data_IF_486411452444
#
_entry.id   IF_486411452444
#
_cell.length_a   1.000
_cell.length_b   1.000
_cell.length_c   1.000
_cell.angle_alpha   90.00
_cell.angle_beta   90.00
_cell.angle_gamma   90.00
#
_symmetry.space_group_name_H-M   'P 1'
#
loop_
_entity.id
_entity.type
_entity.pdbx_description
1 polymer ?
#
# COMPACT_ATOMS: atom_id res chain seq x y z
N UNK A 1 7.55 3.01 12.72
CA UNK A 1 8.14 4.34 12.36
C UNK A 1 9.89 4.44 11.50
N UNK A 2 10.21 3.06 11.45
CA UNK A 2 11.50 3.36 10.35
C UNK A 2 10.67 2.51 9.09
N UNK A 3 10.57 2.92 7.98
CA UNK A 3 10.62 2.65 7.06
C UNK A 3 11.30 1.14 6.30
N UNK A 4 12.49 1.68 6.52
CA UNK A 4 13.95 1.07 6.37
C UNK A 4 14.85 0.47 7.38
N UNK A 5 15.60 -0.88 7.43
CA UNK A 5 16.24 -1.09 8.39
C UNK A 5 17.71 -0.26 8.13
N UNK A 6 18.67 -0.76 8.92
CA UNK A 6 20.17 0.41 8.96
C UNK A 6 20.82 -0.32 7.66
N UNK A 7 20.51 -1.04 7.28
CA UNK A 7 20.75 -2.14 6.06
C UNK A 7 20.42 -2.48 4.67
N UNK A 8 19.30 -1.00 4.64
CA UNK A 8 17.97 -1.09 3.44
C UNK A 8 17.41 -2.07 3.58
N UNK A 9 17.65 -3.06 4.41
CA UNK A 9 16.34 -4.30 4.36
C UNK A 9 15.13 -3.84 4.82
N UNK A 10 13.55 -4.54 4.51
CA UNK A 10 12.41 -4.19 5.30
C UNK A 10 12.29 -4.91 6.39
N UNK A 11 11.74 -4.56 7.15
CA UNK A 11 11.47 -4.90 8.10
C UNK A 11 9.90 -6.21 7.79
N UNK A 12 10.60 -7.39 8.26
CA UNK A 12 9.31 -8.36 8.33
C UNK A 12 8.98 -9.01 9.83
N UNK A 13 8.06 -10.22 9.71
CA UNK A 13 7.40 -10.81 10.93
C UNK A 13 8.97 -11.42 11.58
N UNK A 14 9.27 -11.45 12.68
CA UNK A 14 10.18 -12.77 12.76
C UNK A 14 9.82 -14.60 12.73
N UNK A 15 8.31 -14.45 12.87
CA UNK A 15 7.42 -15.38 12.28
C UNK A 15 6.25 -14.90 12.18
N UNK A 16 5.76 -15.77 11.19
CA UNK A 16 4.25 -15.66 10.64
C UNK A 16 3.38 -16.22 11.53
N UNK A 17 2.39 -14.93 11.97
CA UNK A 17 1.04 -15.36 12.68
C UNK A 17 0.54 -16.35 11.82
N UNK A 18 -0.22 -17.49 12.36
CA UNK A 18 -1.01 -18.72 11.84
C UNK A 18 -2.46 -17.80 12.32
N UNK A 19 -2.90 -18.12 11.37
CA UNK A 19 -4.75 -17.27 11.57
C UNK A 19 -5.32 -18.44 11.59
N UNK A 20 -6.51 -18.94 12.31
CA UNK A 20 -7.30 -19.45 12.32
C UNK A 20 -8.42 -18.71 11.41
N UNK A 21 -8.85 -19.60 10.15
CA UNK A 21 -9.24 -18.97 8.76
C UNK A 21 -10.79 -19.50 8.86
N UNK A 22 -11.08 -20.73 10.07
CA UNK A 22 -12.59 -21.04 10.00
C UNK A 22 -12.99 -20.12 10.91
N UNK A 23 -12.41 -19.21 11.61
CA UNK A 23 -13.22 -18.14 12.71
C UNK A 23 -13.46 -16.89 11.90
N UNK A 24 -12.98 -16.62 10.86
CA UNK A 24 -12.95 -15.29 10.24
C UNK A 24 -14.52 -15.48 9.53
N UNK A 25 -15.19 -14.27 9.93
CA UNK A 25 -16.28 -13.51 9.49
C UNK A 25 -16.43 -13.65 7.84
N UNK A 26 -17.47 -13.81 7.55
CA UNK A 26 -17.94 -14.22 6.50
C UNK A 26 -19.24 -12.91 5.84
N UNK A 27 -19.35 -12.04 6.88
CA UNK A 27 -20.41 -10.89 7.04
C UNK A 27 -20.49 -10.11 6.24
N UNK A 28 -19.35 -9.19 6.21
CA UNK A 28 -18.59 -8.08 5.22
C UNK A 28 -17.26 -7.96 5.84
N UNK A 29 -16.70 -7.46 4.67
CA UNK A 29 -15.36 -7.00 4.63
C UNK A 29 -14.55 -6.37 6.11
N UNK A 30 -15.19 -5.70 6.75
CA UNK A 30 -14.68 -5.29 7.99
C UNK A 30 -14.84 -5.75 9.22
N UNK A 31 -15.84 -7.03 9.27
CA UNK A 31 -15.68 -8.31 10.21
C UNK A 31 -14.92 -8.79 10.25
N UNK A 32 -14.38 -9.48 8.07
CA UNK A 32 -13.54 -10.64 8.79
C UNK A 32 -12.29 -9.36 9.04
N UNK A 33 -12.06 -8.55 8.18
CA UNK A 33 -10.75 -7.16 8.51
C UNK A 33 -10.39 -7.58 10.44
N UNK A 34 -11.62 -7.34 11.18
CA UNK A 34 -11.85 -7.02 12.51
C UNK A 34 -10.74 -8.25 13.12
N UNK A 35 -11.46 -9.57 12.53
CA UNK A 35 -11.09 -10.98 12.80
C UNK A 35 -9.44 -11.32 12.53
N UNK A 36 -9.80 -10.86 11.56
CA UNK A 36 -8.24 -10.80 11.08
C UNK A 36 -6.82 -10.41 11.56
N UNK A 37 -7.02 -9.04 11.74
CA UNK A 37 -5.98 -8.23 12.34
C UNK A 37 -5.90 -8.40 13.79
N UNK A 38 -7.13 -8.57 14.93
CA UNK A 38 -6.79 -9.34 16.01
C UNK A 38 -6.32 -10.67 15.87
N UNK A 39 -5.91 -11.31 15.12
CA UNK A 39 -5.41 -12.32 15.10
C UNK A 39 -3.86 -12.14 14.64
N UNK A 40 -3.41 -11.33 13.88
CA UNK A 40 -2.39 -10.84 13.26
C UNK A 40 -1.70 -10.16 13.78
N UNK A 41 -2.42 -9.33 14.99
CA UNK A 41 -1.51 -8.26 15.75
C UNK A 41 -1.59 -8.39 16.84
N UNK A 42 -2.26 -9.71 17.17
CA UNK A 42 -2.38 -10.07 18.96
C UNK A 42 -2.31 -9.07 20.09
N UNK A 43 -1.94 -8.78 20.87
CA UNK A 43 -1.08 -7.90 21.39
C UNK A 43 -0.34 -6.84 21.14
N UNK A 44 0.05 -6.85 20.21
CA UNK A 44 0.87 -5.59 19.50
C UNK A 44 0.37 -4.31 19.71
N UNK A 45 -1.05 -3.90 19.60
CA UNK A 45 -1.42 -3.01 19.68
C UNK A 45 -2.62 -3.08 20.62
N UNK A 46 -3.27 -1.83 20.80
CA UNK A 46 -4.83 -2.09 21.75
C UNK A 46 -5.66 -2.20 20.74
N UNK A 47 -6.92 -3.21 21.77
CA UNK A 47 -8.08 -3.75 21.07
C UNK A 47 -9.07 -2.53 20.25
N UNK A 48 -8.87 -1.68 20.87
CA UNK A 48 -9.51 -0.59 20.14
C UNK A 48 -9.22 0.46 19.31
N UNK A 49 -7.56 0.18 19.21
CA UNK A 49 -6.62 1.20 17.95
C UNK A 49 -7.19 -0.04 16.20
N UNK A 50 -7.34 -1.52 16.96
CA UNK A 50 -7.18 -2.48 15.88
C UNK A 50 -9.47 -1.95 15.41
N UNK A 51 -10.10 -1.73 15.95
CA UNK A 51 -11.59 -1.30 16.04
C UNK A 51 -11.40 0.09 14.75
N UNK A 52 -10.81 0.96 15.72
CA UNK A 52 -10.84 2.44 14.86
C UNK A 52 -9.83 1.74 13.60
N UNK A 53 -8.74 1.20 13.20
CA UNK A 53 -8.60 0.95 11.73
C UNK A 53 -9.23 0.30 10.75
N UNK A 54 -10.53 -0.55 11.49
CA UNK A 54 -11.22 -1.09 10.80
C UNK A 54 -12.47 -0.12 10.31
N UNK A 55 -12.76 1.06 11.76
CA UNK A 55 -14.03 1.69 11.85
C UNK A 55 -13.86 3.24 10.59
N UNK A 56 -12.53 3.73 10.90
CA UNK A 56 -12.07 4.82 10.86
C UNK A 56 -11.63 4.70 9.23
N UNK A 57 -10.44 4.31 9.38
CA UNK A 57 -9.15 4.19 8.13
C UNK A 57 -9.62 2.97 7.12
N UNK A 58 -10.49 1.99 7.23
CA UNK A 58 -10.70 1.34 6.49
C UNK A 58 -12.97 1.28 6.19
N UNK A 59 -13.27 2.23 6.10
CA UNK A 59 -14.65 2.74 6.59
C UNK A 59 -15.58 2.93 4.58
N UNK A 60 -14.83 2.35 3.67
CA UNK A 60 -15.37 1.88 2.32
C UNK A 60 -15.14 0.52 1.66
N UNK A 61 -16.10 0.63 1.09
CA UNK A 61 -16.88 -0.94 0.31
C UNK A 61 -15.73 -1.73 -0.30
N UNK A 62 -15.12 -2.81 -0.26
CA UNK A 62 -14.67 -3.90 -0.79
C UNK A 62 -15.36 -4.97 -1.46
N UNK A 63 -16.28 -4.41 -2.97
CA UNK A 63 -17.07 -5.28 -3.15
C UNK A 63 -16.21 -6.29 -4.64
N UNK A 64 -17.19 -7.44 -4.35
CA UNK A 64 -16.29 -8.94 -5.19
C UNK A 64 -17.57 -8.79 -6.41
N UNK A 65 -17.05 -8.47 -7.95
CA UNK A 65 -18.35 -8.49 -8.52
C UNK A 65 -18.25 -10.09 -9.59
N UNK A 66 -18.79 -10.56 -9.69
CA UNK A 66 -19.14 -12.32 -10.49
C UNK A 66 -19.49 -11.56 -11.93
N UNK A 67 -18.44 -11.96 -12.93
CA UNK A 67 -18.59 -12.08 -14.01
C UNK A 67 -19.36 -12.63 -15.51
N UNK A 68 -19.80 -14.04 -14.21
CA UNK A 68 -20.42 -15.43 -15.09
C UNK A 68 -22.13 -14.99 -15.40
N UNK A 69 -22.38 -13.79 -15.42
CA UNK A 69 -23.21 -13.05 -16.75
C UNK A 69 -22.78 -13.32 -17.76
N UNK A 70 -21.62 -13.31 -18.27
CA UNK A 70 -21.13 -13.35 -19.73
C UNK A 70 -20.21 -14.81 -20.20
N UNK A 71 -21.13 -15.39 -21.02
CA UNK A 71 -20.91 -16.84 -21.25
C UNK A 71 -19.37 -17.17 -21.17
N UNK A 72 -18.25 -15.85 -21.55
CA UNK A 72 -16.57 -15.99 -21.53
C UNK A 72 -16.18 -16.15 -19.88
N UNK A 73 -16.54 -15.99 -18.96
CA UNK A 73 -16.27 -15.27 -17.94
C UNK A 73 -16.74 -16.30 -16.74
N UNK A 74 -16.97 -17.57 -16.88
CA UNK A 74 -17.13 -18.19 -15.76
C UNK A 74 -16.43 -18.46 -14.42
N UNK A 75 -16.53 -18.16 -13.26
CA UNK A 75 -15.36 -18.09 -11.89
C UNK A 75 -14.82 -17.16 -12.06
N UNK A 76 -14.79 -16.05 -13.01
CA UNK A 76 -14.12 -14.68 -12.52
C UNK A 76 -14.29 -13.87 -12.16
N UNK A 77 -13.93 -13.50 -10.99
CA UNK A 77 -14.34 -11.77 -10.22
C UNK A 77 -13.54 -11.13 -10.39
N UNK A 78 -14.06 -9.92 -10.51
CA UNK A 78 -13.04 -8.75 -9.93
C UNK A 78 -13.64 -7.89 -8.62
N UNK A 79 -12.31 -8.13 -7.95
CA UNK A 79 -11.68 -7.53 -6.73
C UNK A 79 -11.84 -6.06 -6.86
N UNK A 80 -12.71 -5.17 -6.69
CA UNK A 80 -12.77 -3.91 -6.77
C UNK A 80 -12.35 -2.80 -5.55
N UNK A 81 -10.92 -2.31 -5.55
CA UNK A 81 -10.25 -1.97 -5.00
C UNK A 81 -9.86 -0.62 -4.91
N UNK A 82 -11.14 0.34 -5.33
CA UNK A 82 -11.20 1.27 -5.93
C UNK A 82 -12.17 2.29 -5.52
N UNK A 83 -12.93 1.31 -4.39
CA UNK A 83 -13.80 2.55 -3.65
C UNK A 83 -13.46 3.19 -2.68
N UNK A 84 -12.24 3.74 -2.11
CA UNK A 84 -11.67 4.63 -1.33
C UNK A 84 -11.64 6.10 -1.48
N UNK A 85 -10.90 7.17 -1.11
CA UNK A 85 -11.54 8.84 -0.85
C UNK A 85 -10.57 8.85 -2.47
N UNK A 86 -9.59 7.79 -2.53
CA UNK A 86 -8.26 8.60 -3.50
C UNK A 86 -8.59 7.72 -4.95
N UNK A 87 -9.59 6.89 -5.02
CA UNK A 87 -10.21 5.61 -6.14
C UNK A 87 -8.93 4.80 -6.17
N UNK A 88 -7.98 4.17 -5.35
CA UNK A 88 -7.01 3.54 -5.38
C UNK A 88 -7.03 2.89 -4.41
N UNK A 89 -6.36 1.67 -4.31
CA UNK A 89 -6.35 0.78 -3.65
C UNK A 89 -5.14 1.18 -2.81
N UNK A 90 -4.24 1.93 -2.89
CA UNK A 90 -3.50 2.46 -1.82
C UNK A 90 -4.00 2.83 -0.55
N UNK A 91 -5.29 3.56 -1.07
CA UNK A 91 -6.02 4.26 0.39
C UNK A 91 -6.22 3.01 1.49
N UNK A 92 -6.13 1.90 1.55
CA UNK A 92 -5.66 0.68 2.47
C UNK A 92 -4.84 0.95 3.29
N UNK A 93 -3.14 1.04 2.92
CA UNK A 93 -2.17 1.28 3.66
C UNK A 93 -2.10 2.59 4.37
N UNK A 94 -2.29 3.95 2.96
CA UNK A 94 -1.86 4.95 3.94
C UNK A 94 -2.92 5.70 4.63
N UNK A 95 -4.21 5.28 4.38
CA UNK A 95 -5.08 5.64 6.02
C UNK A 95 -4.72 4.99 7.07
N UNK A 96 -5.07 3.71 6.87
CA UNK A 96 -4.48 2.38 7.97
C UNK A 96 -2.93 3.25 8.95
N UNK A 97 -1.88 3.44 7.60
CA UNK A 97 -0.79 3.93 8.21
C UNK A 97 -1.01 5.61 9.29
N UNK A 98 -1.77 5.99 8.59
CA UNK A 98 -2.18 7.45 9.28
C UNK A 98 -2.83 7.85 10.59
N UNK A 99 -3.51 6.67 10.28
CA UNK A 99 -4.15 6.44 11.69
C UNK A 99 -3.58 5.81 12.84
N UNK A 100 -2.52 5.06 12.84
CA UNK A 100 -1.51 4.40 13.43
C UNK A 100 -0.40 5.37 13.85
N UNK A 101 0.28 6.10 12.97
CA UNK A 101 0.85 6.80 13.19
C UNK A 101 -0.23 8.25 13.86
N UNK A 102 -0.94 8.85 14.09
CA UNK A 102 -1.73 9.71 14.32
C UNK A 102 -1.81 9.39 15.98
N UNK A 103 -2.36 8.30 16.27
CA UNK A 103 -2.31 7.53 17.55
C UNK A 103 -1.72 7.95 18.07
N UNK A 104 -0.03 7.83 17.56
CA UNK A 104 1.12 7.44 18.53
C UNK A 104 1.49 8.64 18.41
N UNK A 105 1.14 9.59 17.92
CA UNK A 105 1.53 11.38 18.13
C UNK A 105 0.88 11.16 18.92
N UNK A 106 -0.20 11.99 18.83
CA UNK A 106 -1.05 12.10 20.32
C UNK A 106 -0.72 11.23 21.77
N UNK A 107 -0.78 10.27 21.58
CA UNK A 107 0.06 9.58 22.66
C UNK A 107 1.52 10.04 23.17
N UNK A 108 2.11 10.42 22.62
CA UNK A 108 3.48 10.85 22.73
C UNK A 108 3.53 12.12 22.80
N UNK A 109 2.88 13.13 22.61
CA UNK A 109 3.37 14.51 21.94
C UNK A 109 4.32 14.99 21.10
N UNK A 110 4.55 13.69 20.16
CA UNK A 110 5.75 13.58 18.97
C UNK A 110 5.24 15.07 17.28
N UNK A 111 6.05 14.53 16.57
CA UNK A 111 5.85 15.22 15.55
C UNK A 111 6.47 14.10 14.32
N UNK A 112 5.96 14.36 13.29
CA UNK A 112 6.88 13.43 11.82
C UNK A 112 6.91 14.58 10.78
N UNK A 113 7.21 14.21 10.17
CA UNK A 113 7.36 15.12 8.66
C UNK A 113 7.24 13.97 7.85
N UNK A 114 6.52 13.31 6.95
CA UNK A 114 6.88 12.51 6.43
C UNK A 114 6.81 12.75 4.51
N UNK A 115 7.65 12.41 4.23
CA UNK A 115 8.81 12.42 2.80
C UNK A 115 8.44 11.66 1.63
N UNK A 116 7.43 12.01 0.79
CA UNK A 116 7.43 10.76 -0.62
C UNK A 116 7.51 11.41 -1.68
N UNK A 117 8.23 10.61 -2.43
CA UNK A 117 8.39 10.65 -3.94
C UNK A 117 7.06 9.77 -4.85
N UNK A 118 6.68 10.45 -5.15
CA UNK A 118 5.27 9.74 -6.34
C UNK A 118 4.99 10.00 -8.08
N UNK A 119 4.68 8.99 -8.24
CA UNK A 119 4.37 9.07 -9.25
C UNK A 119 2.55 9.01 -9.44
N UNK A 120 1.78 9.35 -8.77
CA UNK A 120 0.59 9.82 -8.39
C UNK A 120 -0.20 8.80 -7.57
N UNK A 121 -0.65 8.44 -7.66
CA UNK A 121 -1.82 7.03 -6.60
C UNK A 121 -1.28 7.29 -5.03
N UNK A 122 0.21 7.02 -4.99
CA UNK A 122 0.47 6.51 -3.50
C UNK A 122 0.80 8.28 -2.97
N UNK A 123 1.20 9.08 -3.57
CA UNK A 123 1.04 10.72 -3.00
C UNK A 123 -0.47 10.98 -2.86
N UNK A 124 -0.89 10.63 -3.78
CA UNK A 124 -3.19 11.52 -3.38
C UNK A 124 -3.22 10.15 -2.15
N UNK A 125 -3.23 9.40 -2.06
CA UNK A 125 -3.57 8.38 -1.16
C UNK A 125 -2.96 8.59 0.78
N UNK A 126 -1.68 9.07 0.37
CA UNK A 126 -0.79 9.45 1.59
C UNK A 126 -1.43 11.21 1.65
N UNK A 127 -1.21 11.90 0.76
CA UNK A 127 -2.02 13.04 1.09
C UNK A 127 -3.57 12.87 2.00
N UNK A 128 -4.26 12.41 1.27
CA UNK A 128 -5.56 12.27 1.80
C UNK A 128 -5.57 11.76 2.95
N UNK A 129 -4.83 10.31 3.31
CA UNK A 129 -5.12 9.70 4.36
C UNK A 129 -4.48 10.50 5.88
N UNK A 130 -3.12 11.17 5.37
CA UNK A 130 -2.50 11.95 6.51
C UNK A 130 -3.27 13.56 6.59
N UNK A 131 -4.14 13.96 5.89
CA UNK A 131 -5.24 14.78 6.21
C UNK A 131 -5.18 15.79 6.97
N UNK A 132 -4.87 16.69 7.93
CA UNK A 132 -5.34 16.91 9.07
C UNK A 132 -5.01 16.38 10.44
N UNK A 133 -3.65 15.12 10.15
CA UNK A 133 -3.38 14.47 11.55
C UNK A 133 -2.59 15.59 12.06
N UNK A 134 -3.01 15.61 13.01
CA UNK A 134 -2.45 16.78 14.33
C UNK A 134 -0.53 16.31 14.76
N UNK A 135 0.11 16.95 14.17
CA UNK A 135 1.71 16.95 14.67
C UNK A 135 2.40 16.29 13.56
N UNK A 136 1.46 15.91 12.07
CA UNK A 136 1.91 15.43 11.35
C UNK A 136 2.34 16.17 9.92
N UNK A 137 3.19 16.51 9.19
CA UNK A 137 3.41 17.20 8.22
C UNK A 137 3.63 16.27 6.62
N UNK A 138 3.14 16.17 5.72
CA UNK A 138 3.48 15.72 4.28
C UNK A 138 4.49 16.55 3.20
N UNK A 139 4.78 15.82 3.38
CA UNK A 139 6.16 16.88 1.54
C UNK A 139 6.03 15.62 0.58
N UNK A 140 5.32 15.83 -0.50
CA UNK A 140 5.15 15.05 -1.76
C UNK A 140 5.77 15.63 -2.86
N UNK A 141 6.92 14.84 -3.43
CA UNK A 141 7.67 14.90 -4.74
C UNK A 141 6.90 14.14 -5.62
N UNK A 142 6.80 14.87 -6.95
CA UNK A 142 6.29 14.35 -8.26
C UNK A 142 6.92 14.70 -9.20
N UNK A 143 7.12 14.44 -9.98
CA UNK A 143 7.74 15.31 -11.32
C UNK A 143 6.82 15.77 -11.98
N UNK A 144 6.93 17.33 -12.65
CA UNK A 144 6.52 17.84 -13.54
C UNK A 144 5.81 17.27 -14.91
N UNK A 145 4.64 17.11 -15.20
CA UNK A 145 4.07 16.82 -16.41
C UNK A 145 4.08 15.36 -15.85
N UNK A 146 4.97 14.58 -15.14
CA UNK A 146 5.26 13.07 -15.16
C UNK A 146 3.63 12.25 -14.12
N UNK A 147 2.47 12.96 -14.01
CA UNK A 147 1.56 12.53 -13.23
C UNK A 147 -0.01 12.71 -14.06
N UNK A 148 -0.57 11.84 -14.17
CA UNK A 148 -2.15 12.27 -15.34
C UNK A 148 -2.89 13.49 -14.50
N UNK A 149 -3.27 14.18 -14.98
CA UNK A 149 -4.10 15.58 -14.32
C UNK A 149 -5.10 15.38 -13.34
N UNK A 150 -5.82 14.35 -13.31
CA UNK A 150 -6.77 13.77 -12.44
C UNK A 150 -6.12 13.84 -11.18
N UNK A 151 -4.47 13.02 -11.17
CA UNK A 151 -3.54 12.75 -10.14
C UNK A 151 -3.24 13.59 -9.64
N UNK A 152 -2.90 14.88 -10.82
CA UNK A 152 -2.40 16.51 -10.47
C UNK A 152 -3.04 16.96 -9.39
N UNK A 153 -4.48 17.48 -9.85
CA UNK A 153 -5.39 17.92 -9.02
C UNK A 153 -5.62 17.20 -7.49
N UNK A 154 -5.32 15.48 -7.37
CA UNK A 154 -5.59 15.16 -5.96
C UNK A 154 -3.91 15.29 -4.88
N UNK A 155 -3.23 15.27 -5.97
CA UNK A 155 -1.67 16.09 -5.18
C UNK A 155 -2.13 17.06 -4.94
N UNK A 156 -2.46 18.28 -5.14
CA UNK A 156 -2.42 19.42 -5.32
C UNK A 156 -3.16 20.12 -4.71
N UNK A 157 -4.70 19.51 -4.34
CA UNK A 157 -5.99 19.77 -3.07
C UNK A 157 -4.89 20.47 -1.97
N UNK A 158 -5.56 21.16 -1.58
CA UNK A 158 -5.34 22.31 -0.62
C UNK A 158 -5.52 21.20 0.80
N UNK A 159 -4.91 21.34 1.72
CA UNK A 159 -4.89 20.84 2.76
C UNK A 159 -3.64 21.33 4.21
N UNK A 160 -3.85 21.98 5.04
CA UNK A 160 -3.14 22.44 5.91
C UNK A 160 -1.65 22.03 5.76
N UNK A 161 -2.06 21.06 6.61
CA UNK A 161 0.22 20.26 6.39
C UNK A 161 0.44 19.01 5.40
N UNK A 162 -0.46 18.91 4.19
CA UNK A 162 0.42 18.82 2.99
C UNK A 162 1.02 19.71 2.32
N UNK A 163 2.17 19.53 1.62
CA UNK A 163 3.12 20.61 1.22
C UNK A 163 3.33 19.52 -0.37
N UNK A 164 2.82 19.69 -1.56
CA UNK A 164 3.07 19.24 -2.83
C UNK A 164 4.07 19.75 -3.31
N UNK A 165 5.25 19.20 -4.08
CA UNK A 165 6.19 19.83 -4.71
C UNK A 165 6.59 19.46 -6.07
N UNK A 166 6.04 20.37 -7.43
CA UNK A 166 6.66 19.85 -8.34
C UNK A 166 8.23 19.22 -9.01
N UNK A 167 8.95 18.89 -9.29
CA UNK A 167 10.02 18.74 -9.73
C UNK A 167 10.43 18.58 -10.60
N UNK A 168 11.39 19.59 -11.34
CA UNK A 168 11.55 19.51 -12.94
C UNK A 168 12.54 18.14 -12.86
N UNK A 169 12.06 17.18 -13.07
CA UNK A 169 13.00 15.85 -13.32
C UNK A 169 12.00 14.85 -13.55
N UNK A 170 12.36 13.56 -13.27
CA UNK A 170 11.89 11.97 -13.33
C UNK A 170 11.61 11.89 -12.06
N UNK A 171 10.64 10.64 -12.20
CA UNK A 171 10.22 10.10 -10.64
C UNK A 171 11.49 9.73 -9.93
N UNK A 172 12.60 9.17 -10.90
CA UNK A 172 13.71 8.85 -10.46
C UNK A 172 14.89 10.14 -9.22
N UNK A 173 14.49 11.32 -9.93
CA UNK A 173 15.04 12.04 -9.24
C UNK A 173 14.56 12.22 -8.07
N UNK A 174 13.08 12.79 -8.30
CA UNK A 174 12.26 12.74 -6.90
C UNK A 174 12.55 11.64 -5.86
N UNK A 175 12.73 10.23 -6.25
CA UNK A 175 13.20 9.16 -5.50
C UNK A 175 14.71 9.88 -5.14
N UNK A 176 15.61 9.83 -5.65
CA UNK A 176 16.72 10.54 -4.77
C UNK A 176 17.02 11.89 -4.33
N UNK A 177 15.99 12.62 -4.75
CA UNK A 177 15.97 13.49 -3.38
C UNK A 177 15.30 13.02 -1.75
N UNK A 178 14.39 12.37 -2.04
CA UNK A 178 13.80 11.69 -0.86
C UNK A 178 15.15 11.41 -0.10
N UNK A 179 15.79 10.40 -0.60
CA UNK A 179 16.86 9.43 -0.32
C UNK A 179 18.12 10.39 0.29
N UNK A 180 18.55 11.13 -0.33
CA UNK A 180 19.26 12.84 -0.45
C UNK A 180 18.58 13.21 1.78
N UNK A 181 17.61 13.57 1.32
CA UNK A 181 16.52 14.02 2.80
C UNK A 181 17.18 13.05 3.63
N UNK A 182 16.90 12.04 4.01
CA UNK A 182 16.88 11.20 4.60
C UNK A 182 18.64 11.04 5.63
N UNK A 183 19.13 11.35 4.56
CA UNK A 183 20.77 11.26 4.69
C UNK A 183 21.34 12.61 5.04
N UNK A 184 20.73 13.40 4.97
CA UNK A 184 20.99 14.42 5.43
C UNK A 184 21.33 14.71 6.83
N UNK A 185 22.48 14.96 7.55
CA UNK A 185 22.77 15.83 8.83
C UNK A 185 21.67 16.76 9.01
N UNK A 186 21.93 17.58 8.22
CA UNK A 186 20.99 18.93 9.12
C UNK A 186 19.49 19.09 9.11
N UNK A 187 18.92 17.64 8.29
CA UNK A 187 17.41 16.93 8.53
C UNK A 187 17.14 16.13 9.53
N UNK A 188 18.06 16.08 10.55
CA UNK A 188 17.79 15.06 11.94
C UNK A 188 17.16 15.22 12.57
N UNK A 189 17.19 16.42 12.87
CA UNK A 189 16.01 17.20 13.40
C UNK A 189 14.66 17.03 13.46
N UNK A 190 14.41 17.09 12.02
CA UNK A 190 13.32 16.98 11.14
C UNK A 190 12.43 15.90 11.33
N UNK A 191 12.67 15.20 12.33
CA UNK A 191 11.79 14.10 12.34
C UNK A 191 11.01 13.02 11.19
N UNK A 192 11.81 13.08 10.25
CA UNK A 192 11.60 12.47 8.44
C UNK A 192 11.28 11.18 8.97
N UNK A 193 10.25 10.58 8.01
CA UNK A 193 9.64 9.29 8.30
C UNK A 193 9.02 9.02 6.72
N UNK A 194 8.45 8.30 5.83
CA UNK A 194 8.60 7.32 5.01
C UNK A 194 7.12 6.96 5.31
N UNK A 195 6.16 6.99 4.02
CA UNK A 195 4.84 6.09 3.60
C UNK A 195 4.92 5.46 2.31
N UNK A 196 6.19 5.41 1.71
CA UNK A 196 6.25 4.27 1.13
C UNK A 196 5.96 3.03 0.57
N UNK A 197 5.49 2.33 -0.23
CA UNK A 197 4.92 1.12 -0.30
C UNK A 197 5.67 -0.38 0.20
N UNK A 198 6.83 0.00 0.94
CA UNK A 198 7.85 -1.12 1.48
C UNK A 198 7.63 -0.98 2.73
N UNK A 199 6.94 0.02 3.29
CA UNK A 199 6.39 0.06 4.92
C UNK A 199 5.73 -1.51 5.39
N UNK A 200 5.98 -2.22 6.22
CA UNK A 200 5.04 -3.23 6.91
C UNK A 200 3.65 -2.34 7.50
N UNK A 201 3.56 -1.23 7.62
CA UNK A 201 2.59 -0.70 8.29
C UNK A 201 1.60 -0.30 6.76
N UNK A 202 1.99 -0.40 5.67
CA UNK A 202 1.28 -0.30 4.36
C UNK A 202 1.24 -1.74 3.51
N UNK A 203 1.59 -2.53 4.12
CA UNK A 203 1.65 -4.12 3.26
C UNK A 203 0.49 -4.57 4.28
N UNK A 204 0.70 -4.38 5.76
CA UNK A 204 -0.12 -5.62 5.97
C UNK A 204 -1.85 -5.40 6.20
N UNK A 205 -2.39 -3.58 5.75
CA UNK A 205 -3.87 -3.44 5.29
C UNK A 205 -4.12 -3.97 4.10
N UNK A 206 -3.17 -4.07 3.29
CA UNK A 206 -3.36 -5.10 2.05
C UNK A 206 -3.80 -6.49 2.15
N UNK A 207 -3.11 -6.84 3.26
CA UNK A 207 -3.51 -8.48 3.33
C UNK A 207 -4.95 -8.89 3.12
N UNK A 208 -5.49 -7.34 3.50
CA UNK A 208 -7.19 -7.74 4.40
C UNK A 208 -7.92 -8.13 2.89
N UNK A 209 -7.74 -7.33 2.06
CA UNK A 209 -8.97 -8.10 0.14
C UNK A 209 -8.38 -8.92 0.03
N UNK A 210 -7.25 -9.43 0.04
CA UNK A 210 -6.92 -11.28 -0.34
C UNK A 210 -8.10 -12.19 0.59
N UNK A 211 -7.62 -12.01 1.78
CA UNK A 211 -8.39 -12.37 3.03
C UNK A 211 -9.92 -12.48 2.73
N UNK A 212 -10.52 -11.19 2.97
CA UNK A 212 -12.18 -10.94 2.54
C UNK A 212 -12.25 -11.78 1.13
N UNK A 213 -12.16 -11.61 -0.29
CA UNK A 213 -11.81 -12.25 -1.32
C UNK A 213 -11.96 -13.76 -0.97
N UNK A 214 -10.65 -14.60 -0.36
CA UNK A 214 -10.83 -15.92 -0.32
C UNK A 214 -12.23 -16.65 0.54
N UNK A 215 -12.41 -15.34 1.70
CA UNK A 215 -13.62 -15.56 2.67
C UNK A 215 -14.92 -15.75 1.96
N UNK A 216 -14.98 -14.54 1.13
CA UNK A 216 -16.43 -14.05 0.21
C UNK A 216 -16.66 -15.54 -0.63
N UNK A 217 -15.40 -16.17 -1.54
CA UNK A 217 -15.73 -16.98 -2.52
C UNK A 217 -15.60 -18.68 -2.09
N UNK A 218 -15.06 -18.47 -0.49
CA UNK A 218 -15.09 -19.72 -0.01
C UNK A 218 -15.16 -21.19 -0.43
N UNK A 219 -13.55 -20.67 -1.02
CA UNK A 219 -12.64 -21.64 -1.66
C UNK A 219 -11.22 -21.61 -1.91
N UNK A 220 -10.65 -22.43 -1.43
CA UNK A 220 -8.77 -22.56 -1.10
C UNK A 220 -8.28 -23.04 -2.85
N UNK A 221 -8.99 -22.60 -3.90
CA UNK A 221 -8.36 -23.21 -5.32
C UNK A 221 -8.20 -21.46 -6.07
N UNK A 222 -8.31 -20.48 -5.18
CA UNK A 222 -8.31 -19.58 -5.72
C UNK A 222 -7.08 -18.84 -6.42
N UNK A 223 -7.00 -18.23 -7.55
CA UNK A 223 -5.75 -17.52 -8.13
C UNK A 223 -6.22 -16.13 -8.33
N UNK A 224 -5.54 -15.13 -7.70
CA UNK A 224 -5.13 -13.81 -7.96
C UNK A 224 -4.74 -13.46 -8.79
N UNK A 225 -5.09 -12.62 -9.57
CA UNK A 225 -3.93 -11.85 -10.89
C UNK A 225 -4.28 -10.30 -10.46
N UNK A 226 -2.90 -10.13 -10.49
CA UNK A 226 -2.72 -8.95 -9.81
C UNK A 226 -1.73 -7.85 -10.55
N UNK A 227 -2.10 -6.88 -11.14
CA UNK A 227 -1.50 -5.63 -11.51
C UNK A 227 -0.51 -5.29 -10.74
N UNK A 228 0.70 -5.27 -11.35
CA UNK A 228 2.18 -5.27 -10.34
C UNK A 228 2.70 -3.96 -11.01
N UNK A 229 3.56 -3.43 -10.56
CA UNK A 229 4.42 -2.45 -10.64
C UNK A 229 5.31 -2.33 -9.48
N UNK A 230 4.99 -1.47 -8.54
CA UNK A 230 5.94 -1.64 -7.07
C UNK A 230 5.75 -2.92 -6.50
N UNK A 231 5.36 -4.21 -6.75
CA UNK A 231 4.73 -5.48 -6.22
C UNK A 231 4.64 -5.34 -4.49
N UNK A 232 4.01 -4.66 -3.74
CA UNK A 232 3.43 -3.91 -3.04
C UNK A 232 2.47 -4.36 -3.00
N UNK A 233 1.19 -4.35 -3.55
CA UNK A 233 -0.22 -5.33 -3.60
C UNK A 233 0.56 -7.44 -3.64
N UNK A 234 1.35 -7.28 -4.41
CA UNK A 234 1.47 -8.92 -4.71
C UNK A 234 1.66 -9.33 -3.66
N UNK A 235 3.41 -8.86 -2.81
CA UNK A 235 3.46 -8.90 -1.32
C UNK A 235 2.49 -8.87 -0.49
N UNK A 236 2.01 -8.37 -0.11
CA UNK A 236 0.76 -8.48 0.51
C UNK A 236 -0.03 -9.55 0.62
N UNK A 237 -0.63 -10.04 -0.90
CA UNK A 237 -0.88 -11.51 -0.83
C UNK A 237 0.04 -12.86 -0.24
N UNK A 238 1.45 -12.39 -0.74
CA UNK A 238 2.03 -13.24 -0.80
C UNK A 238 2.11 -13.50 0.99
N UNK A 239 2.31 -12.53 2.04
CA UNK A 239 2.24 -12.30 3.19
C UNK A 239 1.17 -12.90 4.00
N UNK A 240 0.05 -12.97 3.42
CA UNK A 240 -1.29 -13.21 3.99
C UNK A 240 -1.06 -15.05 3.82
N UNK A 241 -0.86 -15.56 2.47
CA UNK A 241 -0.18 -17.05 2.15
C UNK A 241 0.42 -17.58 3.48
N UNK A 242 1.71 -17.16 3.38
CA UNK A 242 2.65 -17.48 4.63
C UNK A 242 1.54 -17.32 5.70
N UNK A 243 0.88 -16.29 6.38
CA UNK A 243 0.29 -16.52 7.06
C UNK A 243 -0.92 -17.87 7.32
N UNK A 244 -1.01 -18.55 6.19
CA UNK A 244 -1.88 -19.64 6.07
C UNK A 244 -3.03 -19.21 5.00
N UNK A 245 -3.64 -17.95 4.30
CA UNK A 245 -4.45 -17.62 3.55
C UNK A 245 -4.35 -19.25 2.07
N UNK A 246 -5.55 -19.74 2.16
CA UNK A 246 -5.59 -20.73 1.12
C UNK A 246 -5.31 -20.31 -0.43
N UNK A 247 -4.28 -19.79 -1.06
CA UNK A 247 -4.84 -19.65 -2.24
C UNK A 247 -3.44 -20.83 -3.21
N UNK A 248 -3.96 -20.90 -4.22
CA UNK A 248 -3.97 -21.43 -5.05
C UNK A 248 -2.39 -21.41 -5.89
N UNK A 249 -2.39 -19.83 -6.49
CA UNK A 249 -1.45 -19.40 -7.13
C UNK A 249 -1.80 -17.73 -7.28
N UNK A 250 -0.64 -16.98 -7.53
CA UNK A 250 -0.72 -15.46 -7.69
C UNK A 250 0.08 -15.75 -9.15
N UNK A 251 -0.78 -14.54 -10.20
CA UNK A 251 -0.06 -14.20 -11.32
C UNK A 251 0.19 -12.71 -11.28
N UNK A 252 1.31 -12.16 -11.04
CA UNK A 252 2.04 -10.89 -11.44
C UNK A 252 1.85 -10.42 -12.77
N UNK A 253 0.65 -9.82 -13.07
CA UNK A 253 0.12 -9.05 -14.57
C UNK A 253 1.24 -7.37 -14.58
N UNK A 254 1.95 -7.19 -15.45
CA UNK A 254 2.59 -6.72 -16.26
C UNK A 254 2.50 -6.19 -17.08
N UNK A 255 2.65 -4.79 -17.48
CA UNK A 255 3.41 -4.06 -18.14
C UNK A 255 4.40 -3.94 -19.06
N UNK A 256 5.00 -3.27 -20.11
CA UNK A 256 5.90 -3.33 -20.43
C UNK A 256 7.23 -3.27 -19.35
N UNK A 257 6.58 -2.93 -18.05
CA UNK A 257 7.97 -2.43 -17.75
C UNK A 257 7.83 -3.93 -16.91
N UNK A 258 8.78 -4.90 -17.45
CA UNK A 258 8.74 -6.73 -17.65
C UNK A 258 10.34 -6.60 -16.48
N UNK A 259 10.45 -6.23 -15.47
CA UNK A 259 11.37 -6.23 -14.72
C UNK A 259 11.16 -7.68 -13.63
N UNK A 260 10.49 -7.57 -12.89
CA UNK A 260 10.31 -9.23 -12.34
C UNK A 260 9.72 -10.08 -12.88
N UNK A 261 9.25 -10.54 -13.92
CA UNK A 261 9.27 -11.16 -14.55
C UNK A 261 10.48 -11.96 -15.41
N UNK A 262 11.10 -10.73 -15.33
CA UNK A 262 12.54 -11.24 -16.13
C UNK A 262 13.88 -11.86 -15.28
N UNK A 263 13.61 -10.85 -13.66
CA UNK A 263 14.44 -11.44 -12.78
C UNK A 263 14.11 -12.79 -12.06
N UNK A 264 13.05 -13.47 -12.13
CA UNK A 264 12.15 -14.81 -11.60
C UNK A 264 12.83 -15.91 -12.66
N UNK A 265 13.20 -15.51 -14.30
CA UNK A 265 13.85 -16.10 -15.07
C UNK A 265 15.67 -16.25 -14.72
N UNK A 266 15.87 -14.80 -14.50
CA UNK A 266 17.37 -14.52 -14.25
C UNK A 266 17.66 -14.08 -13.25
N UNK A 267 17.90 -14.44 -12.10
CA UNK A 267 18.03 -13.22 -10.78
C UNK A 267 19.35 -12.57 -10.98
N UNK A 268 20.09 -12.39 -12.37
CA UNK A 268 21.28 -11.56 -12.67
C UNK A 268 20.43 -10.52 -13.89
N UNK A 269 19.33 -10.25 -14.06
CA UNK A 269 18.89 -9.36 -14.56
C UNK A 269 18.80 -8.03 -14.07
N UNK A 270 19.59 -7.35 -15.09
CA UNK A 270 19.94 -5.38 -15.03
C UNK A 270 18.45 -5.06 -14.71
N UNK A 271 18.03 -3.78 -13.85
CA UNK A 271 17.46 -2.59 -13.78
C UNK A 271 17.19 -2.20 -14.96
N UNK A 272 16.24 -1.88 -15.64
CA UNK A 272 16.09 -1.10 -16.95
C UNK A 272 15.20 0.32 -16.61
N UNK A 273 15.59 1.90 -17.22
CA UNK A 273 14.73 2.56 -17.37
C UNK A 273 13.26 2.36 -17.73
N UNK A 274 12.26 3.12 -16.52
CA UNK A 274 11.18 2.84 -16.99
C UNK A 274 10.35 3.55 -18.12
N UNK A 275 9.40 2.84 -19.22
CA UNK A 275 9.00 3.00 -19.69
C UNK A 275 7.42 3.57 -19.67
N UNK A 276 6.46 4.49 -20.65
CA UNK A 276 5.66 5.01 -20.15
C UNK A 276 4.56 4.05 -20.44
N UNK A 277 3.47 3.91 -19.98
CA UNK A 277 2.33 3.07 -20.70
C UNK A 277 0.81 3.85 -20.34
N UNK A 278 -0.20 3.24 -20.69
CA UNK A 278 -1.57 3.84 -20.23
C UNK A 278 -1.88 3.30 -18.86
N UNK A 279 -1.12 2.33 -18.19
CA UNK A 279 -1.11 1.74 -16.66
C UNK A 279 0.28 2.60 -16.08
N UNK A 280 0.01 3.62 -16.48
CA UNK A 280 1.21 4.82 -15.31
C UNK A 280 1.77 4.48 -14.02
N UNK A 281 0.33 3.71 -13.24
CA UNK A 281 0.72 3.44 -11.44
C UNK A 281 1.73 2.57 -11.68
N UNK A 282 1.85 1.61 -13.04
CA UNK A 282 2.64 0.39 -12.58
C UNK A 282 4.03 0.75 -14.00
N UNK A 283 4.41 1.92 -13.88
CA UNK A 283 5.48 2.29 -15.30
C UNK A 283 6.71 2.23 -13.63
N UNK A 284 7.15 1.21 -13.58
CA UNK A 284 8.73 0.71 -12.72
C UNK A 284 9.16 0.12 -13.43
N UNK A 285 10.69 0.66 -13.40
CA UNK A 285 12.01 0.12 -14.04
C UNK A 285 12.66 -0.57 -12.74
N UNK A 286 12.64 -0.36 -11.48
CA UNK A 286 13.42 -0.60 -10.61
C UNK A 286 12.37 -0.81 -9.38
N UNK A 287 11.48 -1.97 -9.18
CA UNK A 287 10.57 -2.20 -7.83
C UNK A 287 11.54 -2.18 -6.80
N UNK A 288 10.99 -1.23 -5.81
CA UNK A 288 11.38 -1.21 -4.48
C UNK A 288 11.48 -2.40 -3.14
#
# INVERSE_FOLDING_TARGET
EKGLADDGGLFIPSAWPKIDWDSLSRDSFSACSLDFLKQWLGDSIPASDIEGIVSEALSFDVPIVDLAGKDAYQNIYVLELFHGPTLSFKDFGARTMAYLLGRKIQQSGGRATILVATSGDTGSAVADGFAEVEGVNVVLLFPEGGVSPVQEMQLIARRENVFPLRVRGTFDDCQRMVKGAFADPALSGSHLTTANSINIGRLLPQMLYYVWATKFLDSDEVTFSVPSGNLGNLTAGVFAHLSGLPVRQFLAAHNANDFFPNYLQDPTSAFKPSVSTVSNAMDVGAPS
#
